data_IF_386220940070
#
_entry.id   IF_386220940070
#
_cell.length_a   1.000
_cell.length_b   1.000
_cell.length_c   1.000
_cell.angle_alpha   90.00
_cell.angle_beta   90.00
_cell.angle_gamma   90.00
#
_symmetry.space_group_name_H-M   'P 1'
#
loop_
_entity.id
_entity.type
_entity.pdbx_description
1 polymer ?
#
# COMPACT_ATOMS: atom_id res chain seq x y z
N UNK A 1 -23.23 17.29 4.76
CA UNK A 1 -21.85 17.82 4.41
C UNK A 1 -21.48 16.69 3.99
N UNK A 2 -20.73 16.14 3.20
CA UNK A 2 -20.05 14.77 2.52
C UNK A 2 -18.36 15.06 2.87
N UNK A 3 -18.17 14.70 4.07
CA UNK A 3 -16.52 14.78 4.87
C UNK A 3 -16.06 13.83 3.51
N UNK A 4 -15.24 13.53 2.62
CA UNK A 4 -14.37 13.31 1.93
C UNK A 4 -13.26 12.85 2.29
N UNK A 5 -12.95 11.97 2.73
CA UNK A 5 -11.44 11.14 3.31
C UNK A 5 -10.33 11.28 2.82
N UNK A 6 -9.15 11.89 3.27
CA UNK A 6 -8.16 10.90 2.63
C UNK A 6 -7.45 10.11 4.00
N UNK A 7 -8.00 9.19 4.48
CA UNK A 7 -6.71 8.51 5.60
C UNK A 7 -6.04 7.73 5.31
N UNK A 8 -4.49 8.20 4.90
CA UNK A 8 -3.44 7.37 3.89
C UNK A 8 -3.33 6.05 4.30
N UNK A 9 -3.17 5.48 3.62
CA UNK A 9 -3.20 3.74 4.06
C UNK A 9 -1.37 3.86 3.59
N UNK A 10 -1.31 4.32 4.69
CA UNK A 10 0.47 3.73 3.87
C UNK A 10 0.80 3.00 4.40
N UNK A 11 2.52 2.22 4.31
CA UNK A 11 2.70 0.94 4.72
C UNK A 11 2.66 0.80 6.32
N UNK A 12 2.66 1.71 7.05
CA UNK A 12 2.31 1.41 8.46
C UNK A 12 0.95 0.94 8.61
N UNK A 13 -0.13 0.98 8.19
CA UNK A 13 -1.59 1.16 8.81
C UNK A 13 -2.02 -0.05 8.12
N UNK A 14 -1.02 -0.65 6.77
CA UNK A 14 -1.84 -1.94 6.16
C UNK A 14 -0.83 -3.21 6.76
N UNK A 15 0.37 -2.28 7.25
CA UNK A 15 1.31 -3.61 7.61
C UNK A 15 0.74 -4.18 8.78
N UNK A 16 -0.30 -2.73 9.76
CA UNK A 16 -0.64 -3.36 10.81
C UNK A 16 -2.59 -4.28 10.68
N UNK A 17 -2.65 -3.71 9.97
CA UNK A 17 -3.55 -4.63 9.30
C UNK A 17 -3.96 -5.96 9.12
N UNK A 18 -2.60 -6.40 8.07
CA UNK A 18 -2.06 -7.80 7.80
C UNK A 18 -1.52 -8.05 9.19
N UNK A 19 -1.02 -7.76 9.97
CA UNK A 19 0.37 -8.70 10.97
C UNK A 19 1.20 -8.92 9.94
N UNK A 20 1.96 -7.69 9.38
CA UNK A 20 3.19 -8.16 8.57
C UNK A 20 4.16 -7.23 8.60
N UNK A 21 5.49 -7.10 8.69
CA UNK A 21 6.42 -6.55 9.27
C UNK A 21 6.56 -5.31 8.04
N UNK A 22 6.36 -3.97 8.28
CA UNK A 22 6.37 -3.02 7.14
C UNK A 22 7.44 -3.19 6.01
N UNK A 23 8.96 -3.84 6.91
CA UNK A 23 9.85 -4.15 5.89
C UNK A 23 9.46 -5.12 4.45
N UNK A 24 8.81 -5.87 5.11
CA UNK A 24 8.44 -7.58 4.38
C UNK A 24 7.06 -6.58 3.22
N UNK A 25 6.27 -5.68 3.87
CA UNK A 25 5.22 -5.12 2.72
C UNK A 25 5.76 -4.08 2.01
N UNK A 26 7.04 -3.52 2.30
CA UNK A 26 7.54 -3.16 1.49
C UNK A 26 8.56 -3.37 0.26
N UNK A 27 8.85 -4.49 0.54
CA UNK A 27 9.60 -5.86 -0.29
C UNK A 27 8.70 -6.21 -1.11
N UNK A 28 7.66 -6.65 -1.21
CA UNK A 28 6.44 -7.28 -1.63
C UNK A 28 5.96 -6.50 -2.60
N UNK A 29 5.78 -5.13 -2.25
CA UNK A 29 5.76 -3.40 -3.21
C UNK A 29 6.75 -3.52 -4.17
N UNK A 30 8.20 -3.35 -4.12
CA UNK A 30 8.98 -3.48 -4.90
C UNK A 30 9.06 -4.74 -5.76
N UNK A 31 8.82 -6.12 -5.54
CA UNK A 31 8.62 -6.74 -6.21
C UNK A 31 7.53 -7.21 -7.45
N UNK A 32 6.18 -6.37 -6.69
CA UNK A 32 5.22 -5.96 -7.42
C UNK A 32 5.17 -5.00 -8.52
N UNK A 33 6.35 -3.88 -8.47
CA UNK A 33 6.86 -2.67 -9.30
C UNK A 33 7.53 -3.42 -10.05
N UNK A 34 8.63 -4.26 -10.14
CA UNK A 34 9.37 -4.95 -10.84
C UNK A 34 8.38 -5.96 -11.73
N UNK A 35 6.67 -6.60 -11.39
CA UNK A 35 6.68 -6.66 -12.33
C UNK A 35 5.61 -5.77 -13.49
N UNK A 36 5.53 -4.67 -13.24
CA UNK A 36 4.83 -3.62 -13.96
C UNK A 36 3.72 -3.15 -13.04
N UNK A 37 3.26 -3.25 -12.17
CA UNK A 37 2.22 -2.41 -11.85
C UNK A 37 3.06 -1.37 -10.84
N UNK A 38 2.56 -0.53 -10.72
CA UNK A 38 2.91 0.92 -10.47
C UNK A 38 1.89 1.68 -9.18
N UNK A 39 2.63 1.08 -7.93
CA UNK A 39 2.12 1.99 -6.79
C UNK A 39 1.73 3.67 -6.76
N UNK A 40 1.09 3.82 -6.08
CA UNK A 40 0.74 5.50 -6.17
C UNK A 40 1.80 5.45 -5.15
N UNK A 41 2.22 6.48 -4.86
CA UNK A 41 3.02 7.70 -3.81
C UNK A 41 2.52 8.61 -3.54
N UNK A 42 2.75 9.03 -2.22
CA UNK A 42 2.37 10.25 -1.84
C UNK A 42 3.56 11.28 -2.13
N UNK A 43 3.24 12.93 -1.98
CA UNK A 43 4.17 13.64 -2.15
C UNK A 43 5.69 13.43 -1.68
N UNK A 44 5.30 12.90 -0.08
CA UNK A 44 6.32 12.61 0.58
C UNK A 44 7.32 11.57 0.37
N UNK A 45 7.16 10.35 -0.69
CA UNK A 45 7.80 9.19 -1.07
C UNK A 45 6.95 8.09 -0.40
N UNK A 46 6.57 8.37 0.24
CA UNK A 46 5.63 7.32 0.94
C UNK A 46 4.84 6.42 -0.05
N UNK A 47 4.17 5.14 0.12
CA UNK A 47 3.44 4.70 -0.66
C UNK A 47 1.39 4.98 0.07
N UNK A 48 0.50 5.40 -1.29
CA UNK A 48 -0.44 5.89 -0.73
C UNK A 48 -1.38 4.97 -1.41
N UNK A 49 -1.41 3.76 -0.26
CA UNK A 49 -2.48 2.64 -1.03
C UNK A 49 -3.90 2.57 -1.47
N UNK A 50 -4.43 2.38 -2.29
CA UNK A 50 -5.85 2.71 -2.52
C UNK A 50 -6.40 0.83 -2.27
N UNK A 51 -7.62 0.83 -2.50
CA UNK A 51 -8.46 -0.31 -2.44
C UNK A 51 -7.80 -1.41 -3.49
N UNK A 52 -7.25 -0.65 -4.54
CA UNK A 52 -7.34 -1.80 -5.67
C UNK A 52 -5.42 -2.22 -5.72
N UNK A 53 -4.85 -1.49 -4.43
CA UNK A 53 -3.53 -1.85 -4.27
C UNK A 53 -3.59 -2.97 -2.94
N UNK A 54 -4.52 -2.58 -2.21
CA UNK A 54 -4.51 -3.37 -1.33
C UNK A 54 -5.15 -4.71 -1.83
N UNK A 55 -5.76 -4.83 -2.80
CA UNK A 55 -6.52 -6.02 -3.45
C UNK A 55 -5.21 -7.08 -4.08
N UNK A 56 -4.34 -6.27 -5.08
CA UNK A 56 -3.38 -6.61 -5.54
C UNK A 56 -2.48 -7.16 -4.64
N UNK A 57 -1.84 -6.60 -3.40
CA UNK A 57 -1.43 -6.84 -2.09
C UNK A 57 -2.09 -8.39 -1.38
N UNK A 58 -2.98 -8.49 -1.88
CA UNK A 58 -3.49 -9.80 -0.94
C UNK A 58 -3.72 -10.73 -1.55
N UNK A 59 -3.70 -10.40 -2.90
CA UNK A 59 -3.81 -11.68 -4.08
C UNK A 59 -2.61 -12.62 -4.00
N UNK A 60 -1.30 -11.79 -4.15
CA UNK A 60 0.21 -12.10 -3.95
C UNK A 60 0.74 -12.44 -2.54
N UNK A 61 -0.13 -11.88 -1.33
CA UNK A 61 0.16 -12.76 -0.17
C UNK A 61 -0.65 -14.09 0.18
#
# INVERSE_FOLDING_TARGET
>A
MLEVIPHPNCVNKLSGLLGLEPTKLVKLCNFIESRGYCFRKSYDGNYDFNDTDVAVILSLY
#
